data_IF_252414032667
#
_entry.id   IF_252414032667
#
_cell.length_a   1.000
_cell.length_b   1.000
_cell.length_c   1.000
_cell.angle_alpha   90.00
_cell.angle_beta   90.00
_cell.angle_gamma   90.00
#
_symmetry.space_group_name_H-M   'P 1'
#
loop_
_entity.id
_entity.type
_entity.pdbx_description
1 polymer ?
#
# COMPACT_ATOMS: atom_id res chain seq x y z
N UNK A 1 -2.25 -30.51 -16.16
CA UNK A 1 -3.25 -28.98 -16.58
C UNK A 1 -3.58 -28.39 -14.65
N UNK A 2 -3.74 -29.47 -13.83
CA UNK A 2 -4.00 -29.33 -12.69
C UNK A 2 -2.96 -27.49 -12.03
N UNK A 3 -1.84 -28.13 -12.35
CA UNK A 3 -0.60 -27.33 -11.52
C UNK A 3 -0.46 -26.24 -12.31
N UNK A 4 -0.62 -26.18 -13.48
CA UNK A 4 -0.58 -24.80 -14.41
C UNK A 4 -1.75 -23.88 -13.15
N UNK A 5 -3.01 -24.41 -13.41
CA UNK A 5 -3.96 -23.73 -12.60
C UNK A 5 -4.19 -22.99 -10.99
N UNK A 6 -3.16 -24.22 -10.14
CA UNK A 6 -2.81 -24.09 -9.38
C UNK A 6 -2.17 -22.45 -9.46
N UNK A 7 -1.04 -22.78 -10.25
CA UNK A 7 -0.05 -21.49 -10.05
C UNK A 7 -0.40 -20.44 -10.57
N UNK A 8 -1.07 -20.39 -11.65
CA UNK A 8 -2.46 -19.25 -11.87
C UNK A 8 -3.12 -18.37 -10.92
N UNK A 9 -3.99 -19.00 -10.13
CA UNK A 9 -4.58 -18.75 -9.17
C UNK A 9 -3.55 -18.43 -8.00
N UNK A 10 -2.80 -19.05 -7.47
CA UNK A 10 -1.42 -18.68 -6.77
C UNK A 10 -0.85 -17.15 -7.00
N UNK A 11 -0.38 -16.98 -8.56
CA UNK A 11 -0.03 -15.55 -8.87
C UNK A 11 -0.98 -14.79 -8.90
N UNK A 12 -2.51 -14.82 -9.01
CA UNK A 12 -3.74 -13.73 -9.10
C UNK A 12 -3.90 -13.49 -7.27
N UNK A 13 -3.56 -14.71 -6.73
CA UNK A 13 -3.73 -14.30 -5.04
C UNK A 13 -2.90 -13.55 -4.63
N UNK A 14 -1.66 -13.52 -4.56
CA UNK A 14 -0.51 -12.68 -4.76
C UNK A 14 -0.74 -10.94 -5.56
N UNK A 15 -1.33 -11.38 -6.32
CA UNK A 15 -1.64 -9.55 -7.19
C UNK A 15 -2.80 -9.20 -6.21
N UNK A 16 -3.52 -9.59 -6.08
CA UNK A 16 -4.79 -9.20 -5.08
C UNK A 16 -4.22 -8.73 -3.63
N UNK A 17 -3.07 -9.36 -3.03
CA UNK A 17 -2.92 -9.26 -1.91
C UNK A 17 -2.73 -7.74 -1.01
N UNK A 18 -3.11 -7.58 -0.17
CA UNK A 18 -2.65 -5.45 0.68
C UNK A 18 -1.85 -5.72 1.26
N UNK A 19 -0.66 -4.77 1.30
CA UNK A 19 0.16 -4.37 2.26
C UNK A 19 -0.05 -3.13 2.56
N UNK A 20 -0.33 -2.90 3.97
CA UNK A 20 0.02 -1.82 4.91
C UNK A 20 1.31 -1.22 5.67
N UNK A 21 1.73 -0.01 5.24
CA UNK A 21 2.79 0.13 6.12
C UNK A 21 2.17 1.85 6.57
N UNK A 22 2.67 2.17 7.91
CA UNK A 22 2.53 3.60 8.31
C UNK A 22 4.16 3.96 8.73
N UNK A 23 4.18 5.30 8.67
CA UNK A 23 5.03 5.88 9.71
C UNK A 23 4.91 7.04 10.67
N UNK A 24 5.78 7.78 11.78
CA UNK A 24 5.25 8.44 12.37
C UNK A 24 4.22 8.50 13.32
N UNK A 25 4.64 6.93 13.67
CA UNK A 25 3.09 6.48 14.30
C UNK A 25 1.85 6.46 13.61
N UNK A 26 1.29 6.08 12.21
CA UNK A 26 0.54 6.74 12.00
C UNK A 26 0.01 7.60 11.38
N UNK A 27 0.58 8.05 11.18
CA UNK A 27 0.73 9.56 10.65
C UNK A 27 0.19 9.83 9.33
N UNK A 28 1.26 8.82 8.61
CA UNK A 28 1.25 8.53 7.14
C UNK A 28 0.67 7.14 7.40
N UNK A 29 -0.27 6.38 6.38
CA UNK A 29 -0.10 4.82 6.33
C UNK A 29 -0.45 4.84 4.75
N UNK A 30 0.11 3.79 4.06
CA UNK A 30 0.09 3.52 2.55
C UNK A 30 -0.47 1.99 2.24
N UNK A 31 -1.44 2.12 1.27
CA UNK A 31 -2.10 0.43 1.22
C UNK A 31 -1.36 0.19 -0.20
N UNK A 32 -0.76 -0.74 -0.18
CA UNK A 32 -0.15 -1.30 -1.81
C UNK A 32 -0.56 -2.68 -2.43
N UNK A 33 -0.81 -3.07 -3.48
CA UNK A 33 -1.47 -4.30 -3.49
C UNK A 33 0.01 -5.70 -4.08
N UNK A 34 -0.27 -6.29 -4.35
CA UNK A 34 1.09 -7.16 -4.67
C UNK A 34 1.67 -6.89 -6.34
N UNK A 35 1.06 -6.10 -6.76
CA UNK A 35 1.73 -5.95 -8.18
C UNK A 35 2.47 -4.32 -7.83
N UNK A 36 2.46 -4.24 -6.42
CA UNK A 36 3.33 -2.99 -6.24
C UNK A 36 2.52 -1.90 -6.60
N UNK A 37 0.91 -1.66 -6.56
CA UNK A 37 0.59 -0.75 -6.90
C UNK A 37 -0.18 0.44 -6.11
N UNK A 38 -0.16 1.70 -5.32
CA UNK A 38 -0.38 2.31 -4.56
C UNK A 38 -2.09 2.50 -4.26
N UNK A 39 -2.79 1.71 -3.49
CA UNK A 39 -4.36 1.34 -3.57
C UNK A 39 -5.00 2.48 -2.77
N UNK A 40 -3.79 2.59 -1.56
CA UNK A 40 -4.94 3.57 -0.54
C UNK A 40 -3.78 4.43 0.07
N UNK A 41 -3.57 5.84 0.41
CA UNK A 41 -3.23 6.51 0.54
C UNK A 41 -3.45 7.40 1.95
N UNK A 42 -3.50 7.39 3.49
CA UNK A 42 -4.06 8.13 4.28
C UNK A 42 -2.96 9.11 5.20
N UNK A 43 -3.31 10.35 5.37
CA UNK A 43 -2.49 11.44 5.90
C UNK A 43 -3.68 12.39 6.54
N UNK A 44 -2.72 11.76 8.14
CA UNK A 44 -3.63 13.15 8.95
C UNK A 44 -3.52 14.18 9.10
N UNK A 45 -4.56 15.01 9.75
CA UNK A 45 -4.86 16.53 9.03
C UNK A 45 -3.53 17.35 9.55
N UNK A 46 -2.96 16.62 10.90
CA UNK A 46 -1.92 16.78 12.22
C UNK A 46 -0.57 17.37 10.96
N UNK A 47 0.02 16.32 10.07
CA UNK A 47 1.03 16.59 9.22
C UNK A 47 0.57 16.92 7.87
N UNK A 48 -0.58 17.70 7.47
CA UNK A 48 -0.87 18.81 6.53
C UNK A 48 -0.38 20.24 6.91
N UNK A 49 0.70 20.33 7.14
CA UNK A 49 1.03 21.71 7.18
C UNK A 49 1.55 22.61 6.14
N UNK A 50 1.13 23.98 5.24
CA UNK A 50 1.33 24.45 4.26
C UNK A 50 3.08 24.95 4.27
N UNK A 51 3.16 25.35 5.21
CA UNK A 51 4.35 25.77 5.68
C UNK A 51 5.65 25.02 5.81
N UNK A 52 5.24 23.53 5.63
CA UNK A 52 6.47 22.25 6.46
C UNK A 52 6.16 21.28 5.81
N UNK A 53 6.19 21.79 4.38
CA UNK A 53 5.73 20.78 2.68
C UNK A 53 7.37 19.28 2.95
N UNK A 54 7.84 19.63 3.77
CA UNK A 54 9.24 18.87 3.22
C UNK A 54 9.17 17.92 4.63
N UNK A 55 8.26 17.65 5.15
CA UNK A 55 7.45 16.69 6.01
C UNK A 55 6.65 15.67 5.81
N UNK A 56 6.65 15.83 4.48
CA UNK A 56 5.35 15.29 3.59
C UNK A 56 5.50 14.41 2.72
N UNK A 57 6.92 14.97 2.00
CA UNK A 57 7.54 14.45 0.95
C UNK A 57 9.05 13.04 0.76
#
# INVERSE_FOLDING_TARGET
MKMQQDMAKAQEEVEQAQFTASVGGGVVTAVVSGKKELTSLTIKPDAVDPEDVEMLQ
#
